data_IF_300700002047
#
_entry.id   IF_300700002047
#
_cell.length_a   1.000
_cell.length_b   1.000
_cell.length_c   1.000
_cell.angle_alpha   90.00
_cell.angle_beta   90.00
_cell.angle_gamma   90.00
#
_symmetry.space_group_name_H-M   'P 1'
#
loop_
_entity.id
_entity.type
_entity.pdbx_description
1 polymer ?
#
# COMPACT_ATOMS: atom_id res chain seq x y z
N UNK A 1 -31.53 -13.82 -30.58
CA UNK A 1 -31.11 -12.64 -29.87
C UNK A 1 -30.24 -13.60 -29.16
N UNK A 2 -28.87 -13.86 -28.82
CA UNK A 2 -28.09 -14.35 -28.08
C UNK A 2 -28.06 -13.64 -26.80
N UNK A 3 -27.87 -14.24 -25.86
CA UNK A 3 -27.76 -14.22 -23.99
C UNK A 3 -26.51 -13.91 -23.78
N UNK A 4 -26.26 -13.08 -23.56
CA UNK A 4 -24.93 -12.52 -22.79
C UNK A 4 -24.51 -13.46 -21.33
N UNK A 5 -23.23 -14.58 -21.40
CA UNK A 5 -23.23 -15.25 -20.99
C UNK A 5 -22.30 -14.63 -19.73
N UNK A 6 -22.79 -14.43 -18.80
CA UNK A 6 -22.33 -14.25 -17.37
C UNK A 6 -21.17 -15.00 -17.11
N UNK A 7 -20.08 -14.73 -17.04
CA UNK A 7 -18.65 -15.84 -16.65
C UNK A 7 -19.35 -16.10 -15.38
N UNK A 8 -19.06 -17.63 -15.60
CA UNK A 8 -18.70 -18.53 -14.61
C UNK A 8 -18.06 -18.53 -13.41
N UNK A 9 -17.38 -17.67 -13.36
CA UNK A 9 -15.54 -17.95 -12.74
C UNK A 9 -15.86 -16.47 -11.55
N UNK A 10 -15.85 -17.34 -10.17
CA UNK A 10 -16.26 -16.08 -9.01
C UNK A 10 -15.09 -14.88 -9.20
N UNK A 11 -15.18 -13.97 -8.88
CA UNK A 11 -14.06 -13.05 -8.63
C UNK A 11 -13.05 -13.45 -8.10
N UNK A 12 -11.62 -12.98 -8.66
CA UNK A 12 -10.54 -13.45 -8.20
C UNK A 12 -10.32 -12.64 -7.19
N UNK A 13 -10.13 -13.29 -5.44
CA UNK A 13 -10.18 -12.45 -4.58
C UNK A 13 -9.19 -10.92 -5.02
N UNK A 14 -9.37 -10.32 -3.84
CA UNK A 14 -8.96 -8.85 -4.43
C UNK A 14 -7.73 -8.97 -3.35
N UNK A 15 -6.56 -8.38 -4.50
CA UNK A 15 -5.44 -8.46 -3.98
C UNK A 15 -4.95 -7.47 -2.93
N UNK A 16 -5.93 -6.32 -2.89
CA UNK A 16 -6.13 -5.01 -1.50
C UNK A 16 -6.62 -5.81 -0.51
N UNK A 17 -7.90 -6.79 -0.52
CA UNK A 17 -8.24 -7.05 0.77
C UNK A 17 -7.28 -8.12 1.27
N UNK A 18 -6.36 -8.89 0.64
CA UNK A 18 -5.34 -9.83 0.72
C UNK A 18 -3.85 -8.99 1.49
N UNK A 19 -4.15 -7.57 1.08
CA UNK A 19 -3.09 -7.12 1.39
C UNK A 19 -3.02 -6.15 2.80
N UNK A 20 -4.17 -5.61 3.13
CA UNK A 20 -5.02 -5.37 4.65
C UNK A 20 -4.96 -6.19 5.35
N UNK A 21 -5.35 -7.54 5.00
CA UNK A 21 -5.13 -8.76 6.03
C UNK A 21 -3.94 -9.07 6.28
N UNK A 22 -2.84 -9.03 5.49
CA UNK A 22 -1.46 -9.08 5.56
C UNK A 22 -0.80 -8.15 6.44
N UNK A 23 -0.99 -6.76 5.72
CA UNK A 23 -0.76 -5.82 6.35
C UNK A 23 -0.86 -5.71 7.71
N UNK A 24 -2.19 -6.05 8.26
CA UNK A 24 -3.15 -6.39 10.12
C UNK A 24 -1.89 -7.60 10.45
N UNK A 25 -1.85 -8.74 10.22
CA UNK A 25 -1.28 -9.51 10.78
C UNK A 25 0.36 -9.17 10.54
N UNK A 26 1.09 -8.59 10.02
CA UNK A 26 2.57 -7.82 10.28
C UNK A 26 2.63 -7.17 11.22
N UNK A 27 1.28 -5.99 11.47
CA UNK A 27 1.53 -5.24 12.47
C UNK A 27 1.47 -5.47 13.73
N UNK A 28 0.42 -6.78 13.91
CA UNK A 28 0.01 -7.71 14.98
C UNK A 28 1.65 -8.10 15.71
N UNK A 29 2.26 -9.23 14.99
CA UNK A 29 3.39 -9.71 15.06
C UNK A 29 4.35 -8.66 14.81
N UNK A 30 4.70 -7.67 14.67
CA UNK A 30 5.75 -6.51 14.83
C UNK A 30 5.65 -6.63 16.22
N UNK A 31 4.53 -6.13 16.46
CA UNK A 31 4.15 -5.95 17.86
C UNK A 31 4.98 -6.29 19.25
N UNK A 32 4.51 -8.15 18.72
CA UNK A 32 4.92 -9.06 19.56
C UNK A 32 6.43 -9.53 19.38
N UNK A 33 6.92 -9.27 18.45
CA UNK A 33 8.57 -9.07 18.26
C UNK A 33 9.07 -8.33 18.84
N UNK A 34 8.77 -6.55 19.29
CA UNK A 34 9.21 -5.86 19.69
C UNK A 34 9.20 -5.97 21.66
N UNK A 35 7.84 -6.41 22.01
CA UNK A 35 7.68 -7.05 22.99
C UNK A 35 8.78 -7.44 23.71
N UNK A 36 8.84 -9.02 22.99
CA UNK A 36 9.88 -9.60 23.63
C UNK A 36 11.20 -9.68 23.05
N UNK A 37 11.94 -8.74 22.26
CA UNK A 37 12.89 -8.53 22.20
C UNK A 37 12.94 -6.79 23.47
N UNK A 38 12.35 -6.27 23.49
CA UNK A 38 12.28 -4.94 25.00
C UNK A 38 12.07 -5.94 26.53
N UNK A 39 11.53 -7.02 26.34
CA UNK A 39 12.03 -7.87 27.51
C UNK A 39 13.07 -8.43 27.51
N UNK A 40 13.77 -9.23 26.54
CA UNK A 40 15.27 -9.63 26.34
C UNK A 40 15.90 -8.59 26.71
N UNK A 41 16.23 -7.21 26.18
CA UNK A 41 17.08 -6.33 26.71
C UNK A 41 17.17 -5.94 28.06
N UNK A 42 15.50 -6.19 28.46
CA UNK A 42 15.83 -6.01 30.35
C UNK A 42 16.64 -6.58 30.98
N UNK A 43 15.78 -7.97 30.41
CA UNK A 43 16.48 -8.76 31.33
C UNK A 43 17.98 -8.84 31.11
N UNK A 44 18.72 -9.04 30.22
CA UNK A 44 19.83 -8.47 29.81
C UNK A 44 20.57 -7.75 30.68
N UNK A 45 20.00 -6.04 30.69
CA UNK A 45 20.25 -5.13 31.29
C UNK A 45 20.40 -5.27 33.08
N UNK A 46 18.92 -6.13 33.31
CA UNK A 46 18.92 -6.48 35.27
C UNK A 46 20.36 -7.61 35.43
N UNK A 47 20.49 -8.38 34.68
CA UNK A 47 21.37 -9.66 34.81
C UNK A 47 22.97 -9.90 35.06
N UNK A 48 23.03 -9.47 33.42
CA UNK A 48 24.34 -9.34 32.79
C UNK A 48 24.35 -10.39 31.94
N UNK A 49 23.27 -11.59 31.94
CA UNK A 49 22.90 -12.31 31.29
C UNK A 49 22.15 -12.48 30.25
N UNK A 50 22.42 -13.31 29.04
CA UNK A 50 21.28 -13.78 28.54
C UNK A 50 20.93 -14.30 28.11
N UNK A 51 19.41 -14.35 28.44
CA UNK A 51 18.50 -15.76 28.72
C UNK A 51 18.23 -16.17 27.35
N UNK A 52 18.52 -17.67 27.25
CA UNK A 52 18.52 -18.56 26.24
C UNK A 52 17.11 -18.82 25.56
N UNK A 53 16.07 -18.54 26.82
CA UNK A 53 14.67 -19.07 26.41
C UNK A 53 13.80 -17.65 25.89
N UNK A 54 14.33 -16.43 26.27
CA UNK A 54 13.93 -14.99 25.39
C UNK A 54 14.39 -15.13 24.43
N UNK A 55 16.10 -15.57 24.02
CA UNK A 55 16.24 -15.39 22.75
C UNK A 55 15.43 -16.48 21.52
N UNK A 56 15.38 -17.43 21.97
CA UNK A 56 14.47 -18.38 21.38
C UNK A 56 13.09 -17.99 20.94
N UNK A 57 12.57 -17.44 21.53
CA UNK A 57 11.06 -16.56 21.23
C UNK A 57 11.59 -15.27 20.66
N UNK A 58 12.14 -14.35 20.77
CA UNK A 58 12.55 -13.72 19.47
C UNK A 58 13.31 -14.33 18.65
N UNK A 59 14.28 -14.90 18.35
CA UNK A 59 14.01 -15.58 16.96
C UNK A 59 12.51 -16.70 16.55
N UNK A 60 11.76 -17.09 17.02
CA UNK A 60 10.34 -17.39 16.91
C UNK A 60 9.32 -16.34 15.64
N UNK A 61 9.69 -14.93 17.08
CA UNK A 61 8.80 -14.34 16.46
C UNK A 61 9.66 -13.43 15.09
N UNK A 62 10.88 -13.27 14.97
CA UNK A 62 11.23 -12.80 13.57
C UNK A 62 10.70 -13.95 12.43
N UNK A 63 10.71 -15.37 12.58
CA UNK A 63 10.27 -16.55 11.94
C UNK A 63 8.94 -16.11 11.58
N UNK A 64 8.03 -16.07 12.44
CA UNK A 64 6.68 -15.70 12.02
C UNK A 64 6.65 -14.14 11.35
N UNK A 65 7.42 -13.12 11.44
CA UNK A 65 7.35 -12.11 10.19
C UNK A 65 7.61 -12.23 9.20
N UNK A 66 9.02 -12.86 9.02
CA UNK A 66 9.92 -13.45 7.77
C UNK A 66 8.61 -14.11 6.70
N UNK A 67 7.44 -15.23 7.44
CA UNK A 67 6.52 -16.10 6.90
C UNK A 67 5.46 -14.95 6.48
N UNK A 68 5.02 -13.91 7.20
CA UNK A 68 3.68 -13.15 6.45
C UNK A 68 4.88 -11.86 5.42
N UNK A 69 6.31 -11.79 6.11
CA UNK A 69 6.82 -10.73 4.46
C UNK A 69 6.86 -11.74 3.27
N UNK A 70 7.03 -12.77 3.21
CA UNK A 70 6.96 -13.90 2.08
C UNK A 70 5.76 -13.98 1.47
N UNK A 71 4.40 -14.09 2.27
CA UNK A 71 3.16 -13.89 2.09
C UNK A 71 2.84 -12.48 0.98
N UNK A 72 3.45 -11.39 2.00
CA UNK A 72 3.11 -10.18 0.97
C UNK A 72 3.86 -9.93 0.30
N UNK A 73 5.37 -10.63 -0.07
CA UNK A 73 5.91 -10.21 -1.56
C UNK A 73 5.52 -10.64 -2.76
N UNK A 74 4.76 -12.43 -1.99
CA UNK A 74 3.70 -13.24 -3.27
C UNK A 74 2.88 -12.62 -3.61
N UNK A 75 2.01 -11.51 -2.80
CA UNK A 75 0.73 -11.01 -3.24
C UNK A 75 0.99 -9.40 -4.13
N UNK A 76 2.83 -9.10 -4.28
CA UNK A 76 3.36 -8.48 -5.35
C UNK A 76 3.29 -8.73 -5.84
N UNK A 77 3.89 -9.77 -6.32
CA UNK A 77 4.29 -10.52 -7.50
C UNK A 77 3.62 -10.93 -8.29
N UNK A 78 2.10 -11.71 -8.02
CA UNK A 78 0.82 -12.11 -8.44
C UNK A 78 0.20 -10.53 -9.28
N UNK A 79 0.33 -9.55 -8.32
CA UNK A 79 -0.52 -8.77 -8.52
C UNK A 79 0.33 -8.08 -9.77
N UNK A 80 1.33 -7.96 -9.58
CA UNK A 80 2.68 -7.41 -10.81
C UNK A 80 1.87 -8.10 -12.08
N UNK A 81 2.05 -9.45 -12.10
CA UNK A 81 1.95 -10.16 -12.87
C UNK A 81 0.13 -10.13 -14.13
N UNK A 82 -0.56 -10.45 -13.17
CA UNK A 82 -1.94 -9.64 -13.02
C UNK A 82 -2.20 -8.37 -14.03
N UNK A 83 -0.91 -7.21 -13.57
CA UNK A 83 -1.11 -6.08 -14.43
C UNK A 83 -0.85 -6.03 -15.89
N UNK A 84 -1.54 -5.84 -16.69
CA UNK A 84 -1.34 -5.81 -18.29
C UNK A 84 -0.35 -4.59 -18.29
N UNK A 85 1.01 -4.48 -19.18
CA UNK A 85 2.02 -3.64 -19.28
C UNK A 85 1.23 -1.85 -19.89
N UNK A 86 1.19 -1.06 -19.59
CA UNK A 86 0.35 -0.01 -19.55
C UNK A 86 0.89 0.58 -20.78
N UNK A 87 0.80 -0.36 -22.15
CA UNK A 87 1.56 0.08 -23.53
C UNK A 87 0.29 1.24 -23.86
N UNK A 88 0.34 2.12 -22.95
CA UNK A 88 -0.69 3.40 -23.58
C UNK A 88 0.59 4.70 -23.99
N UNK A 89 0.18 5.03 -25.29
CA UNK A 89 1.27 6.50 -24.92
C UNK A 89 0.76 7.88 -23.97
N UNK A 90 1.34 8.13 -23.46
CA UNK A 90 1.03 9.21 -22.27
C UNK A 90 0.63 10.23 -22.92
N UNK A 91 -0.42 10.53 -23.05
CA UNK A 91 -0.95 11.92 -23.75
C UNK A 91 -0.71 13.19 -22.46
N UNK A 92 0.56 13.95 -22.44
CA UNK A 92 0.79 14.81 -22.16
C UNK A 92 -0.08 16.01 -22.39
N UNK A 93 -0.97 16.63 -22.11
CA UNK A 93 -1.26 17.84 -22.49
C UNK A 93 -0.59 19.03 -21.70
N UNK A 94 -0.39 19.66 -22.73
CA UNK A 94 0.46 21.33 -22.26
C UNK A 94 -0.54 21.86 -21.80
N UNK A 95 -0.69 22.45 -20.38
CA UNK A 95 -1.39 23.99 -19.87
C UNK A 95 -0.66 24.94 -20.31
N UNK A 96 -1.09 25.27 -21.51
CA UNK A 96 -0.49 27.27 -22.16
C UNK A 96 -1.12 27.97 -21.02
N UNK A 97 0.20 28.27 -20.30
CA UNK A 97 -0.62 29.51 -18.79
C UNK A 97 -0.77 30.46 -19.61
N UNK A 98 -2.04 30.83 -20.21
CA UNK A 98 -2.93 31.89 -20.61
C UNK A 98 -2.48 33.17 -20.00
N UNK A 99 -1.65 33.99 -20.70
CA UNK A 99 -1.28 35.62 -20.27
C UNK A 99 -2.56 35.86 -19.93
N UNK A 100 -2.58 37.12 -18.97
CA UNK A 100 -3.26 37.96 -18.50
C UNK A 100 -3.69 38.62 -19.11
N UNK A 101 -4.97 38.97 -19.26
CA UNK A 101 -5.58 40.11 -19.78
C UNK A 101 -6.75 40.22 -18.84
N UNK A 102 -6.58 40.94 -17.70
CA UNK A 102 -7.66 41.82 -16.83
C UNK A 102 -6.84 42.96 -16.56
N UNK A 103 -7.48 44.17 -16.43
CA UNK A 103 -8.68 44.63 -16.47
C UNK A 103 -8.99 45.96 -17.56
N UNK A 104 -10.24 46.28 -17.74
CA UNK A 104 -10.67 47.76 -17.59
C UNK A 104 -12.13 47.95 -17.35
N UNK A 105 -13.25 47.86 -16.41
CA UNK A 105 -14.12 48.71 -17.08
C UNK A 105 -14.02 49.78 -17.39
N UNK A 106 -15.27 50.36 -18.25
CA UNK A 106 -15.20 51.68 -18.97
C UNK A 106 -17.38 51.09 -19.13
N UNK A 107 -18.00 51.75 -18.59
CA UNK A 107 -19.34 52.88 -18.56
C UNK A 107 -19.62 52.92 -19.33
N UNK A 108 -20.88 52.97 -20.06
CA UNK A 108 -21.99 54.24 -20.59
C UNK A 108 -21.00 54.85 -22.42
N UNK A 109 -21.92 54.41 -23.52
CA UNK A 109 -22.49 55.33 -24.03
C UNK A 109 -23.99 55.15 -24.98
N UNK A 110 -25.32 55.10 -24.64
CA UNK A 110 -26.21 54.94 -25.58
C UNK A 110 -26.47 55.52 -26.61
N UNK A 111 -27.52 54.89 -27.28
CA UNK A 111 -27.95 55.61 -28.74
C UNK A 111 -27.19 55.89 -29.59
N UNK A 112 -27.31 55.15 -30.61
CA UNK A 112 -27.99 55.08 -32.44
C UNK A 112 -28.23 53.77 -33.75
N UNK A 113 -29.46 53.75 -33.22
CA UNK A 113 -29.62 53.80 -34.77
C UNK A 113 -31.81 53.24 -34.59
#
# INVERSE_FOLDING_TARGET
MPSPQRPETPPAPDAFDDWVVLTSRWDAAYKDYLAVRDARAAVEAASGTLDPELKRSEDEALAALAEIKAEMDKVVAETRQRRRPIGGSLVMGTIERGEAEAPSNSEDDPAKK
#
